data_IF_373058592152
#
_entry.id   IF_373058592152
#
_cell.length_a   1.000
_cell.length_b   1.000
_cell.length_c   1.000
_cell.angle_alpha   90.00
_cell.angle_beta   90.00
_cell.angle_gamma   90.00
#
_symmetry.space_group_name_H-M   'P 1'
#
loop_
_entity.id
_entity.type
_entity.pdbx_description
1 polymer ?
#
# COMPACT_ATOMS: atom_id res chain seq x y z
N UNK A 1 27.80 22.23 -16.87
CA UNK A 1 27.02 22.59 -15.95
C UNK A 1 25.86 22.01 -16.14
N UNK A 2 25.29 21.58 -15.19
CA UNK A 2 24.27 20.98 -14.77
C UNK A 2 22.82 22.26 -14.99
N UNK A 3 21.90 21.76 -15.60
CA UNK A 3 20.67 22.69 -16.25
C UNK A 3 20.28 23.76 -14.59
N UNK A 4 20.61 24.73 -14.46
CA UNK A 4 19.96 25.56 -13.09
C UNK A 4 18.18 24.98 -13.11
N UNK A 5 17.70 24.26 -12.28
CA UNK A 5 16.07 24.36 -12.45
C UNK A 5 15.94 25.21 -11.57
N UNK A 6 15.04 25.76 -12.49
CA UNK A 6 14.38 27.55 -11.82
C UNK A 6 13.04 26.28 -10.83
N UNK A 7 12.73 27.24 -9.77
CA UNK A 7 12.31 26.71 -8.89
C UNK A 7 10.48 27.17 -9.88
N UNK A 8 10.06 26.49 -9.12
CA UNK A 8 8.15 26.36 -9.93
C UNK A 8 7.97 27.29 -9.69
N UNK A 9 7.79 28.05 -8.12
CA UNK A 9 7.07 28.88 -8.05
C UNK A 9 7.20 30.54 -9.20
N UNK A 10 9.00 30.89 -8.99
CA UNK A 10 9.05 31.33 -10.15
C UNK A 10 8.59 31.44 -11.58
N UNK A 11 8.25 30.06 -12.11
CA UNK A 11 8.24 29.81 -13.33
C UNK A 11 6.12 29.75 -13.30
N UNK A 12 5.45 29.58 -11.91
CA UNK A 12 4.08 30.51 -11.91
C UNK A 12 3.55 31.25 -12.04
N UNK A 13 4.43 32.76 -11.37
CA UNK A 13 4.29 34.09 -11.21
C UNK A 13 4.89 34.76 -12.71
N UNK A 14 5.20 34.28 -13.54
CA UNK A 14 5.48 34.84 -14.61
C UNK A 14 4.44 35.09 -15.55
N UNK A 15 3.58 33.68 -15.78
CA UNK A 15 2.49 34.63 -16.52
C UNK A 15 1.60 35.21 -15.81
N UNK A 16 1.32 35.52 -14.75
CA UNK A 16 0.56 36.33 -13.70
C UNK A 16 0.80 38.12 -14.18
N UNK A 17 2.40 38.24 -14.02
CA UNK A 17 2.86 39.39 -14.45
C UNK A 17 2.42 39.82 -15.44
N UNK A 18 2.53 38.73 -16.45
CA UNK A 18 2.49 39.00 -17.98
C UNK A 18 0.55 39.95 -17.61
N UNK A 19 -0.01 38.73 -17.64
CA UNK A 19 -1.62 39.69 -17.26
C UNK A 19 -1.31 40.97 -16.41
N UNK A 20 -0.77 41.29 -15.69
CA UNK A 20 -0.77 42.30 -15.25
C UNK A 20 -0.25 43.89 -15.80
N UNK A 21 0.19 43.38 -17.34
CA UNK A 21 0.77 44.22 -18.12
C UNK A 21 2.61 44.28 -18.32
N UNK A 22 3.04 44.00 -16.95
CA UNK A 22 4.48 43.93 -17.14
C UNK A 22 5.22 43.50 -18.66
N UNK A 23 6.19 44.43 -18.80
CA UNK A 23 7.10 44.13 -19.75
C UNK A 23 8.03 42.90 -19.66
N UNK A 24 8.32 42.28 -20.70
CA UNK A 24 9.62 40.91 -20.53
C UNK A 24 10.86 41.15 -19.48
N UNK A 25 11.23 42.53 -19.91
CA UNK A 25 12.34 43.33 -19.16
C UNK A 25 12.19 43.31 -18.12
N UNK A 26 11.32 43.95 -18.12
CA UNK A 26 10.74 44.58 -16.35
C UNK A 26 10.22 43.04 -15.50
N UNK A 27 9.93 41.91 -16.04
CA UNK A 27 9.49 40.63 -15.28
C UNK A 27 11.05 39.82 -15.10
N UNK A 28 12.27 39.97 -16.13
CA UNK A 28 13.37 39.51 -16.09
C UNK A 28 14.04 39.79 -15.14
N UNK A 29 13.75 41.33 -14.66
CA UNK A 29 14.91 42.21 -13.14
C UNK A 29 14.10 41.91 -12.16
N UNK A 30 12.84 41.78 -12.31
CA UNK A 30 11.79 41.59 -11.28
C UNK A 30 12.11 40.17 -10.68
N UNK A 31 12.23 39.75 -11.20
CA UNK A 31 12.48 37.62 -11.12
C UNK A 31 13.80 37.18 -11.38
N UNK A 32 15.03 37.83 -11.57
CA UNK A 32 16.14 37.58 -11.53
C UNK A 32 16.53 36.32 -12.81
N UNK A 33 15.49 36.25 -13.92
CA UNK A 33 15.53 35.22 -14.15
C UNK A 33 15.94 35.53 -15.89
N UNK A 34 16.43 34.84 -16.46
CA UNK A 34 16.95 34.87 -18.19
C UNK A 34 15.62 35.13 -19.21
N UNK A 35 15.55 36.38 -20.15
CA UNK A 35 14.65 36.23 -20.76
C UNK A 35 14.05 34.76 -22.03
N UNK A 36 14.90 33.84 -21.86
CA UNK A 36 14.79 32.91 -22.72
C UNK A 36 13.85 31.63 -21.78
N UNK A 37 13.96 32.02 -20.33
CA UNK A 37 12.87 31.17 -19.36
C UNK A 37 11.14 32.24 -19.89
N UNK A 38 11.21 32.77 -19.80
CA UNK A 38 10.23 33.81 -19.65
C UNK A 38 9.27 33.37 -20.86
N UNK A 39 9.78 33.56 -22.08
CA UNK A 39 9.45 33.13 -23.66
C UNK A 39 9.29 32.36 -22.99
N UNK A 40 9.97 30.92 -23.12
CA UNK A 40 9.37 29.72 -23.09
C UNK A 40 8.31 28.99 -22.36
N UNK A 41 8.30 29.68 -21.14
CA UNK A 41 6.94 29.72 -19.98
C UNK A 41 6.11 30.27 -20.37
N UNK A 42 5.96 31.44 -20.93
CA UNK A 42 4.91 31.72 -21.80
C UNK A 42 3.95 31.39 -22.95
N UNK A 43 5.29 30.70 -23.82
CA UNK A 43 4.78 29.96 -24.75
C UNK A 43 4.29 28.44 -24.22
N UNK A 44 4.69 27.78 -23.04
CA UNK A 44 4.07 26.73 -22.81
C UNK A 44 2.89 26.99 -21.70
N UNK A 45 2.34 28.16 -21.24
CA UNK A 45 1.68 28.34 -20.43
C UNK A 45 0.17 27.89 -20.63
N UNK A 46 -0.35 28.27 -21.96
CA UNK A 46 -1.35 28.02 -22.60
C UNK A 46 -1.88 26.29 -22.75
N UNK A 47 -0.48 25.53 -22.93
CA UNK A 47 -0.68 24.37 -23.04
C UNK A 47 -0.85 24.05 -21.34
N UNK A 48 0.05 24.31 -20.75
CA UNK A 48 0.34 23.77 -19.15
C UNK A 48 -0.73 23.84 -18.61
N UNK A 49 -1.73 25.36 -18.49
CA UNK A 49 -3.21 25.29 -17.81
C UNK A 49 -4.24 24.52 -18.06
N UNK A 50 -4.09 24.16 -18.98
CA UNK A 50 -5.03 23.06 -19.74
C UNK A 50 -4.44 21.27 -19.43
N UNK A 51 -3.59 20.97 -19.78
CA UNK A 51 -2.57 19.98 -19.31
C UNK A 51 -1.61 20.23 -18.18
N UNK A 52 -2.68 20.03 -17.28
CA UNK A 52 -1.71 19.66 -16.05
C UNK A 52 -0.80 18.01 -16.34
N UNK A 53 -0.01 18.11 -17.21
CA UNK A 53 0.69 16.85 -17.44
C UNK A 53 1.71 16.78 -15.89
N UNK A 54 1.22 15.67 -14.72
CA UNK A 54 1.60 15.01 -14.05
C UNK A 54 2.35 14.14 -15.32
N UNK A 55 3.68 14.31 -14.74
CA UNK A 55 4.93 13.29 -14.62
C UNK A 55 4.31 11.61 -15.33
N UNK A 56 3.69 11.43 -16.59
CA UNK A 56 3.42 10.06 -16.12
C UNK A 56 4.10 8.66 -16.19
N UNK A 57 4.52 8.59 -14.97
CA UNK A 57 5.61 7.73 -14.68
C UNK A 57 5.09 6.47 -15.77
N UNK A 58 6.25 6.04 -15.69
CA UNK A 58 5.67 4.46 -16.05
C UNK A 58 4.88 3.84 -16.29
N UNK A 59 4.19 3.29 -17.33
CA UNK A 59 2.89 3.10 -17.45
C UNK A 59 3.13 1.52 -16.92
N UNK A 60 2.08 1.04 -15.94
CA UNK A 60 2.00 0.31 -15.07
C UNK A 60 1.14 -1.39 -15.78
N UNK A 61 2.26 -2.33 -15.12
CA UNK A 61 2.03 -3.20 -15.77
C UNK A 61 0.52 -3.85 -15.67
N UNK A 62 0.14 -3.22 -14.73
CA UNK A 62 -1.37 -3.74 -14.30
C UNK A 62 -2.29 -2.78 -14.62
N UNK A 63 -3.84 -3.35 -15.41
CA UNK A 63 -4.36 -1.87 -16.17
C UNK A 63 -5.50 -1.72 -14.84
N UNK A 64 -6.52 -0.97 -14.94
CA UNK A 64 -7.96 -0.94 -14.36
C UNK A 64 -8.73 -1.95 -14.39
N UNK A 65 -8.84 -2.37 -15.28
CA UNK A 65 -9.24 -4.08 -15.11
C UNK A 65 -8.83 -5.05 -13.88
N UNK A 66 -7.59 -5.55 -13.99
CA UNK A 66 -6.53 -5.73 -13.29
C UNK A 66 -6.62 -6.00 -11.85
N UNK A 67 -6.84 -4.61 -11.30
CA UNK A 67 -6.95 -3.59 -10.55
C UNK A 67 -8.50 -3.87 -9.97
N UNK A 68 -9.02 -3.40 -10.65
CA UNK A 68 -10.32 -4.09 -9.95
C UNK A 68 -10.42 -5.29 -10.19
N UNK A 69 -10.00 -6.31 -10.48
CA UNK A 69 -9.95 -7.82 -10.07
C UNK A 69 -9.28 -7.96 -8.93
N UNK A 70 -8.35 -7.44 -8.82
CA UNK A 70 -7.39 -7.57 -7.39
C UNK A 70 -8.62 -7.27 -6.17
N UNK A 71 -9.13 -6.19 -6.64
CA UNK A 71 -10.30 -5.61 -5.41
C UNK A 71 -11.31 -6.25 -4.96
N UNK A 72 -11.93 -7.22 -6.43
CA UNK A 72 -12.91 -8.25 -6.26
C UNK A 72 -12.67 -9.56 -5.16
N UNK A 73 -11.32 -9.88 -5.33
CA UNK A 73 -10.70 -11.31 -4.84
C UNK A 73 -10.47 -10.94 -3.72
N UNK A 74 -10.10 -9.50 -3.35
CA UNK A 74 -9.86 -9.43 -1.59
C UNK A 74 -11.07 -8.63 -0.63
N UNK A 75 -12.22 -8.88 -1.67
CA UNK A 75 -13.22 -8.41 -0.75
C UNK A 75 -14.21 -9.98 -0.48
N UNK A 76 -13.71 -10.86 -1.40
CA UNK A 76 -13.68 -12.27 -0.90
C UNK A 76 -13.27 -13.12 -0.14
N UNK A 77 -11.82 -12.99 -0.73
CA UNK A 77 -10.90 -13.70 0.37
C UNK A 77 -9.73 -12.49 0.80
N UNK A 78 -9.85 -12.09 1.44
CA UNK A 78 -8.73 -10.88 2.13
C UNK A 78 -7.63 -11.55 2.80
N UNK A 79 -7.66 -12.98 3.38
CA UNK A 79 -6.65 -13.85 3.55
C UNK A 79 -6.33 -14.39 2.02
N UNK A 80 -6.13 -14.13 1.19
CA UNK A 80 -5.08 -14.85 0.19
C UNK A 80 -3.67 -14.20 0.29
N UNK A 81 -3.22 -15.67 -0.23
CA UNK A 81 -1.27 -15.08 -0.52
C UNK A 81 -1.26 -14.63 -1.68
N UNK A 82 0.00 -13.87 -2.03
CA UNK A 82 0.22 -13.26 -2.99
C UNK A 82 0.77 -13.63 -3.89
N UNK A 83 1.31 -15.05 -3.74
CA UNK A 83 1.14 -16.40 -5.02
C UNK A 83 -0.06 -17.01 -5.44
N UNK A 84 -0.69 -17.09 -4.65
CA UNK A 84 -2.19 -17.49 -5.18
C UNK A 84 -2.92 -16.49 -5.65
N UNK A 85 -2.79 -15.20 -5.28
CA UNK A 85 -3.50 -14.01 -6.20
C UNK A 85 -2.96 -13.59 -7.59
N UNK A 86 -0.85 -13.90 -7.37
CA UNK A 86 -0.44 -14.06 -8.77
C UNK A 86 -1.00 -15.14 -9.51
N UNK A 87 -1.24 -16.44 -9.13
CA UNK A 87 -1.63 -17.04 -9.94
C UNK A 87 -2.91 -16.85 -10.94
N UNK A 88 -3.54 -16.44 -9.91
CA UNK A 88 -5.41 -16.32 -10.34
C UNK A 88 -5.07 -15.36 -11.48
N UNK A 89 -4.19 -14.31 -11.21
CA UNK A 89 -4.07 -13.16 -12.09
C UNK A 89 -3.49 -13.67 -13.38
N UNK A 90 -2.94 -14.98 -13.33
CA UNK A 90 -1.61 -15.41 -14.38
C UNK A 90 -3.19 -15.99 -15.17
N UNK A 91 -3.82 -16.98 -14.43
CA UNK A 91 -4.97 -18.15 -14.75
C UNK A 91 -5.87 -17.17 -15.59
N UNK A 92 -6.49 -15.82 -15.23
CA UNK A 92 -7.64 -15.09 -15.69
C UNK A 92 -7.50 -14.15 -16.44
N UNK A 93 -6.32 -13.52 -16.37
CA UNK A 93 -6.12 -12.24 -17.09
C UNK A 93 -4.83 -12.40 -18.27
N UNK A 94 -4.35 -13.38 -17.86
CA UNK A 94 -2.93 -13.62 -18.72
C UNK A 94 -2.07 -12.84 -18.17
N UNK A 95 -1.89 -12.22 -16.99
CA UNK A 95 -0.95 -10.68 -16.39
C UNK A 95 0.08 -11.91 -15.56
N UNK A 96 1.40 -12.05 -16.28
CA UNK A 96 2.44 -12.23 -14.57
C UNK A 96 2.72 -11.09 -14.26
N UNK A 97 2.47 -10.83 -13.09
CA UNK A 97 3.24 -9.81 -11.82
C UNK A 97 3.71 -10.23 -11.07
N UNK A 98 5.20 -10.07 -10.80
CA UNK A 98 6.28 -10.32 -9.54
C UNK A 98 5.53 -9.77 -8.35
N UNK A 99 5.76 -10.48 -7.34
CA UNK A 99 5.01 -10.29 -5.92
C UNK A 99 5.53 -9.15 -5.31
N UNK A 100 6.77 -8.76 -6.36
CA UNK A 100 7.54 -7.08 -5.26
C UNK A 100 5.92 -6.05 -5.72
N UNK A 101 6.05 -6.40 -7.40
CA UNK A 101 4.71 -5.15 -7.84
C UNK A 101 3.10 -5.28 -7.44
N UNK A 102 2.81 -6.82 -6.99
CA UNK A 102 1.83 -6.59 -6.40
C UNK A 102 1.92 -6.01 -4.77
N UNK A 103 2.67 -6.32 -4.01
CA UNK A 103 2.79 -5.89 -2.72
C UNK A 103 2.66 -4.08 -2.90
N UNK A 104 3.61 -3.26 -4.21
CA UNK A 104 3.59 -1.96 -4.02
C UNK A 104 1.65 -1.57 -4.78
N UNK A 105 1.51 -2.55 -5.44
CA UNK A 105 -0.52 -2.07 -5.81
C UNK A 105 -1.07 -2.12 -4.46
N UNK A 106 -0.61 -3.07 -3.48
CA UNK A 106 -1.56 -3.30 -2.05
C UNK A 106 -1.12 -2.15 -1.69
N UNK A 107 0.07 -1.63 -1.63
CA UNK A 107 0.42 -0.29 -0.45
C UNK A 107 -0.36 0.97 -1.37
N UNK A 108 -0.48 1.39 -2.47
CA UNK A 108 -1.52 1.91 -3.68
C UNK A 108 -3.15 1.92 -2.53
N UNK A 109 -3.43 0.72 -2.91
CA UNK A 109 -4.89 0.21 -2.42
C UNK A 109 -4.92 0.40 -1.27
N UNK A 110 -4.42 0.67 -0.34
CA UNK A 110 -4.64 1.05 1.09
C UNK A 110 -4.42 -0.20 2.22
N UNK A 111 -4.48 -1.10 1.61
CA UNK A 111 -4.49 -2.50 2.01
C UNK A 111 -3.28 -2.52 2.61
N UNK A 112 -3.56 -3.04 4.03
CA UNK A 112 -3.01 -3.19 4.73
C UNK A 112 -2.74 -4.56 6.03
N UNK A 113 -1.25 -4.89 6.54
CA UNK A 113 -1.55 -6.06 7.44
C UNK A 113 -2.93 -6.62 8.39
N UNK A 114 -2.98 -5.16 8.93
CA UNK A 114 -3.74 -5.06 10.07
C UNK A 114 -5.03 -5.18 9.28
N UNK A 115 -5.10 -4.63 7.88
CA UNK A 115 -6.49 -5.03 7.64
C UNK A 115 -6.85 -6.24 7.33
N UNK A 116 -6.14 -7.12 6.85
CA UNK A 116 -6.18 -8.97 6.90
C UNK A 116 -6.06 -9.73 8.18
N UNK A 117 -5.59 -8.57 9.44
CA UNK A 117 -5.32 -9.33 10.66
C UNK A 117 -6.61 -9.55 11.24
N UNK A 118 -7.20 -8.34 11.52
CA UNK A 118 -8.77 -8.02 11.65
C UNK A 118 -9.79 -9.05 11.15
N UNK A 119 -9.50 -8.84 9.60
CA UNK A 119 -10.51 -10.07 8.89
C UNK A 119 -10.37 -11.15 9.60
N UNK A 120 -8.97 -11.89 9.65
CA UNK A 120 -8.59 -13.28 10.07
C UNK A 120 -9.28 -13.15 11.35
N UNK A 121 -8.98 -12.53 12.03
CA UNK A 121 -9.91 -12.38 13.86
C UNK A 121 -10.96 -13.05 13.68
N UNK A 122 -11.70 -12.13 12.95
CA UNK A 122 -13.01 -11.79 13.30
C UNK A 122 -14.07 -13.24 12.64
N UNK A 123 -13.21 -13.64 11.61
CA UNK A 123 -13.16 -15.50 11.24
C UNK A 123 -13.09 -16.31 11.83
N UNK A 124 -12.66 -16.45 13.17
CA UNK A 124 -12.05 -17.40 14.00
C UNK A 124 -13.28 -18.12 14.02
N UNK A 125 -13.22 -19.51 13.49
CA UNK A 125 -14.23 -20.31 13.95
C UNK A 125 -14.56 -20.84 15.61
N UNK A 126 -13.46 -20.54 16.44
CA UNK A 126 -13.48 -20.63 17.48
C UNK A 126 -13.92 -19.87 18.11
N UNK A 127 -14.37 -18.08 17.95
CA UNK A 127 -15.51 -17.54 18.51
C UNK A 127 -17.04 -18.37 18.24
N UNK A 128 -16.88 -18.69 17.36
CA UNK A 128 -18.70 -19.21 17.09
C UNK A 128 -18.75 -20.80 17.70
N UNK A 129 -18.01 -21.19 18.57
CA UNK A 129 -18.08 -22.23 19.11
C UNK A 129 -18.38 -21.60 20.56
N UNK A 130 -17.79 -20.40 20.88
CA UNK A 130 -17.46 -19.70 21.90
C UNK A 130 -19.35 -19.27 22.15
N UNK A 131 -19.69 -18.71 21.06
CA UNK A 131 -20.62 -18.34 21.36
C UNK A 131 -22.37 -19.92 21.11
N UNK A 132 -22.20 -20.11 20.62
CA UNK A 132 -22.90 -21.66 21.07
C UNK A 132 -23.02 -22.55 22.45
N UNK A 133 -21.64 -22.04 23.00
CA UNK A 133 -21.65 -22.61 24.35
C UNK A 133 -22.02 -21.26 25.71
N UNK A 134 -21.98 -20.54 25.28
CA UNK A 134 -22.19 -19.29 26.19
C UNK A 134 -23.29 -18.18 25.06
N UNK A 135 -24.64 -18.56 25.26
CA UNK A 135 -25.23 -17.51 24.51
C UNK A 135 -25.61 -16.82 24.86
N UNK A 136 -25.49 -15.89 26.58
CA UNK A 136 -26.03 -15.13 26.83
C UNK A 136 -24.32 -14.16 27.56
N UNK A 137 -24.66 -13.23 27.13
CA UNK A 137 -23.16 -12.05 27.49
C UNK A 137 -22.64 -12.22 29.05
N UNK A 138 -23.70 -12.60 29.91
CA UNK A 138 -23.57 -12.53 31.31
C UNK A 138 -23.01 -14.51 31.78
N UNK A 139 -22.92 -14.85 30.94
CA UNK A 139 -22.03 -16.40 31.15
C UNK A 139 -20.48 -16.59 30.57
N UNK A 140 -20.35 -15.18 30.34
CA UNK A 140 -18.80 -15.37 29.76
C UNK A 140 -17.95 -14.54 30.55
N UNK A 141 -17.19 -15.01 31.37
CA UNK A 141 -15.93 -14.40 32.24
C UNK A 141 -14.67 -14.62 31.27
N UNK A 142 -13.91 -13.69 31.23
CA UNK A 142 -12.66 -13.42 30.54
C UNK A 142 -11.65 -13.19 31.80
N UNK A 143 -10.50 -13.78 31.79
CA UNK A 143 -9.39 -14.06 32.64
C UNK A 143 -8.28 -13.82 31.51
N UNK A 144 -7.66 -12.48 31.51
CA UNK A 144 -6.61 -12.24 30.73
C UNK A 144 -5.30 -12.74 31.97
N UNK A 145 -4.63 -13.52 31.21
CA UNK A 145 -3.34 -14.13 32.18
C UNK A 145 -1.67 -12.52 31.46
N UNK A 146 -2.07 -11.56 31.63
CA UNK A 146 -0.80 -10.97 31.64
C UNK A 146 0.19 -10.52 32.22
N UNK A 147 1.42 -12.40 31.58
CA UNK A 147 2.32 -12.29 32.00
C UNK A 147 3.63 -11.24 31.43
N UNK A 148 3.90 -10.42 32.82
CA UNK A 148 4.13 -9.19 32.82
C UNK A 148 6.06 -9.86 32.84
N UNK A 149 6.68 -9.42 31.53
CA UNK A 149 8.07 -10.10 31.08
C UNK A 149 8.98 -8.68 31.39
N UNK A 150 9.91 -8.88 32.41
CA UNK A 150 10.71 -8.00 33.25
C UNK A 150 12.08 -7.70 31.62
N UNK A 151 12.10 -8.43 30.33
CA UNK A 151 13.12 -8.29 29.76
C UNK A 151 12.60 -7.22 28.41
N UNK A 152 11.06 -7.05 28.79
CA UNK A 152 10.27 -5.95 27.49
C UNK A 152 10.75 -4.60 27.69
N UNK A 153 12.16 -3.97 28.29
CA UNK A 153 12.98 -2.98 28.06
C UNK A 153 13.98 -2.80 27.39
N UNK A 154 13.78 -3.52 26.12
CA UNK A 154 15.00 -3.39 24.89
C UNK A 154 14.39 -2.58 23.63
N UNK A 155 14.70 -1.48 24.22
CA UNK A 155 14.88 0.18 22.79
C UNK A 155 15.74 -0.47 22.12
N UNK A 156 15.30 -0.98 21.00
CA UNK A 156 16.64 -1.58 19.91
C UNK A 156 16.22 -0.22 18.83
N UNK A 157 17.36 0.74 19.21
CA UNK A 157 17.69 2.21 18.05
C UNK A 157 17.21 1.58 17.03
N UNK A 158 16.74 2.45 16.19
CA UNK A 158 16.52 2.78 14.81
C UNK A 158 18.09 2.37 13.97
N UNK A 159 18.00 0.88 13.15
CA UNK A 159 18.59 0.74 11.57
C UNK A 159 18.68 -0.82 11.75
N UNK A 160 19.26 -0.58 10.11
CA UNK A 160 19.09 -2.04 9.26
C UNK A 160 18.67 -3.43 9.12
N UNK A 161 17.81 -3.55 8.69
CA UNK A 161 17.52 -4.31 7.37
C UNK A 161 18.42 -5.93 7.80
N UNK A 162 17.40 -6.89 7.81
CA UNK A 162 17.36 -7.95 7.21
C UNK A 162 16.86 -9.14 6.99
N UNK A 163 15.19 -8.27 6.31
CA UNK A 163 13.73 -9.35 6.22
C UNK A 163 14.10 -10.17 5.19
N UNK A 164 15.36 -11.29 5.50
CA UNK A 164 15.36 -12.82 4.99
C UNK A 164 15.66 -13.51 5.87
N UNK A 165 14.57 -13.71 7.07
CA UNK A 165 14.36 -15.07 7.13
C UNK A 165 12.67 -15.41 7.25
N UNK A 166 12.61 -16.16 6.44
CA UNK A 166 11.13 -16.83 6.17
C UNK A 166 10.80 -17.82 7.29
N UNK A 167 9.87 -17.21 6.95
CA UNK A 167 9.23 -18.02 8.36
C UNK A 167 8.55 -19.70 8.17
N UNK A 168 9.04 -20.20 8.22
CA UNK A 168 9.19 -21.80 8.13
C UNK A 168 7.73 -22.13 8.34
N UNK A 169 7.36 -22.72 7.06
CA UNK A 169 6.15 -23.56 7.14
C UNK A 169 5.55 -24.12 8.21
N UNK A 170 6.60 -24.15 9.22
CA UNK A 170 5.35 -25.31 10.12
C UNK A 170 4.60 -24.82 11.24
N UNK A 171 4.38 -23.65 11.17
CA UNK A 171 3.67 -23.19 12.92
C UNK A 171 2.05 -23.75 12.08
N UNK A 172 1.35 -23.84 11.03
CA UNK A 172 0.21 -24.03 11.01
C UNK A 172 0.46 -25.98 11.22
N UNK A 173 0.93 -26.83 11.18
CA UNK A 173 1.03 -28.18 11.27
C UNK A 173 1.13 -29.19 12.61
N UNK A 174 1.07 -28.30 13.83
CA UNK A 174 1.33 -29.14 14.85
C UNK A 174 -0.07 -29.21 15.99
N UNK A 175 -0.94 -29.06 15.09
CA UNK A 175 -2.34 -28.93 16.17
C UNK A 175 -3.62 -29.85 15.64
N UNK A 176 -3.02 -30.73 14.79
CA UNK A 176 -3.79 -32.25 14.35
C UNK A 176 -3.50 -33.56 14.19
N UNK A 177 -2.66 -33.79 15.66
CA UNK A 177 -2.25 -35.27 16.06
C UNK A 177 -2.20 -35.06 17.21
N UNK A 178 -3.17 -35.11 18.06
CA UNK A 178 -3.56 -35.68 19.31
C UNK A 178 -4.64 -35.84 19.82
N UNK A 179 -5.96 -36.07 18.66
CA UNK A 179 -6.96 -36.41 19.50
C UNK A 179 -7.67 -37.67 18.15
N UNK A 180 -6.83 -38.86 18.31
CA UNK A 180 -6.99 -40.05 18.37
C UNK A 180 -7.28 -40.98 19.26
N UNK A 181 -8.28 -40.79 19.94
CA UNK A 181 -8.97 -41.98 20.84
C UNK A 181 -8.82 -43.52 20.02
N UNK A 182 -8.41 -44.05 21.14
CA UNK A 182 -8.37 -45.64 20.98
C UNK A 182 -9.44 -46.25 21.08
N UNK A 183 -10.22 -46.97 20.03
CA UNK A 183 -11.21 -47.94 19.54
C UNK A 183 -11.05 -49.30 20.35
N UNK A 184 -11.55 -49.48 21.82
CA UNK A 184 -11.76 -50.78 22.12
C UNK A 184 -12.85 -51.63 21.38
N UNK A 185 -12.77 -52.47 20.74
CA UNK A 185 -13.17 -54.09 20.37
C UNK A 185 -14.53 -53.48 19.72
N UNK A 186 -14.75 -54.63 18.50
CA UNK A 186 -15.58 -55.07 17.77
C UNK A 186 -15.24 -55.33 16.69
#
# INVERSE_FOLDING_TARGET
>A
MPPHTVSADLKARIPILRRRGHSVKHICHLLGVKKTLVYKVLQLFPLVSQYRCSNQGRRHSLTVNDIAFITTILRHRPTIYLDELQQELCSRHGVFVSIPTLFRTFRRLHVNRKCISAYALERNEELHTIAEIAPDPEMLMFGDEAAKDERTNHSTPWEIKNWNKVCPKEMFRARQTLLDPANPDS
#
